data_IF_950246063420
#
_entry.id   IF_950246063420
#
_cell.length_a   1.000
_cell.length_b   1.000
_cell.length_c   1.000
_cell.angle_alpha   90.00
_cell.angle_beta   90.00
_cell.angle_gamma   90.00
#
_symmetry.space_group_name_H-M   'P 1'
#
loop_
_entity.id
_entity.type
_entity.pdbx_description
1 polymer ?
#
# COMPACT_ATOMS: atom_id res chain seq x y z
N UNK A 1 12.86 16.13 14.78
CA UNK A 1 11.72 16.16 14.34
C UNK A 1 11.49 15.54 13.33
N UNK A 2 10.76 14.11 13.22
CA UNK A 2 9.94 13.54 12.42
C UNK A 2 8.67 14.23 12.10
N UNK A 3 8.88 14.68 10.53
CA UNK A 3 7.44 15.30 10.03
C UNK A 3 6.49 14.13 9.82
N UNK A 4 5.54 14.33 10.90
CA UNK A 4 3.81 13.40 10.86
C UNK A 4 3.58 12.86 9.71
N UNK A 5 4.01 13.27 8.34
CA UNK A 5 3.82 12.49 6.75
C UNK A 5 4.46 11.29 7.35
N UNK A 6 5.86 11.46 7.39
CA UNK A 6 6.28 10.54 6.90
C UNK A 6 6.44 8.86 8.15
N UNK A 7 5.83 9.29 9.43
CA UNK A 7 5.41 8.27 10.22
C UNK A 7 4.16 7.54 9.92
N UNK A 8 3.00 8.43 9.12
CA UNK A 8 1.54 7.42 8.08
C UNK A 8 2.21 6.50 7.47
N UNK A 9 3.37 7.43 6.55
CA UNK A 9 3.94 6.56 5.47
C UNK A 9 4.58 5.28 5.64
N UNK A 10 5.25 4.83 6.68
CA UNK A 10 5.55 4.08 6.78
C UNK A 10 4.94 2.85 7.22
N UNK A 11 3.86 3.17 7.97
CA UNK A 11 2.73 2.48 8.52
C UNK A 11 1.88 1.91 6.93
N UNK A 12 1.60 2.37 6.01
CA UNK A 12 0.98 1.79 4.93
C UNK A 12 2.76 1.32 3.95
N UNK A 13 3.44 1.14 4.56
CA UNK A 13 4.37 0.12 3.54
C UNK A 13 4.35 -1.00 4.32
N UNK A 14 4.49 -0.93 5.53
CA UNK A 14 4.37 -2.28 6.67
C UNK A 14 2.83 -3.09 6.34
N UNK A 15 2.05 -2.41 6.05
CA UNK A 15 0.54 -3.06 5.73
C UNK A 15 0.54 -3.61 4.47
N UNK A 16 1.08 -3.23 3.33
CA UNK A 16 1.14 -3.38 2.42
C UNK A 16 1.66 -4.25 2.20
N UNK A 17 3.31 -4.79 2.76
CA UNK A 17 4.75 -5.48 2.51
C UNK A 17 3.71 -7.01 3.01
N UNK A 18 3.29 -6.71 4.59
CA UNK A 18 2.28 -7.95 4.80
C UNK A 18 1.17 -8.52 3.94
N UNK A 19 0.53 -7.53 3.30
CA UNK A 19 -0.35 -8.01 2.20
C UNK A 19 -0.40 -8.65 1.04
N UNK A 20 1.22 -8.17 0.86
CA UNK A 20 1.73 -8.71 -0.61
C UNK A 20 2.69 -10.37 0.37
N UNK A 21 3.28 -10.47 1.48
CA UNK A 21 3.12 -11.70 1.90
C UNK A 21 2.63 -12.73 1.92
N UNK A 22 1.23 -12.20 2.77
CA UNK A 22 -0.03 -13.08 2.91
C UNK A 22 -1.04 -13.78 1.60
N UNK A 23 -0.69 -12.62 0.61
CA UNK A 23 -0.88 -13.39 -0.59
C UNK A 23 0.21 -14.37 -1.73
N UNK A 24 1.57 -13.73 -1.64
CA UNK A 24 2.43 -14.96 -2.11
C UNK A 24 2.90 -14.32 -3.25
N UNK A 25 2.36 -12.59 -3.01
CA UNK A 25 3.05 -11.66 -4.06
C UNK A 25 4.36 -10.96 -4.26
N UNK A 26 5.09 -11.47 -3.04
CA UNK A 26 6.21 -10.36 -2.67
C UNK A 26 7.54 -11.47 -3.44
N UNK A 27 7.59 -12.41 -4.53
CA UNK A 27 8.52 -12.75 -5.45
C UNK A 27 7.35 -12.09 -6.62
N UNK A 28 6.59 -11.89 -6.70
CA UNK A 28 6.06 -11.71 -8.23
C UNK A 28 6.26 -10.05 -8.10
N UNK A 29 6.25 -9.21 -7.44
CA UNK A 29 6.24 -7.84 -7.23
C UNK A 29 7.33 -7.40 -7.71
N UNK A 30 7.41 -6.12 -9.02
CA UNK A 30 8.21 -6.27 -9.60
C UNK A 30 8.49 -4.18 -8.90
N UNK A 31 7.26 -3.77 -8.78
CA UNK A 31 7.29 -2.31 -8.47
C UNK A 31 6.36 -1.86 -7.52
N UNK A 32 6.37 -1.28 -6.60
CA UNK A 32 5.32 -0.35 -5.46
C UNK A 32 5.56 0.95 -5.82
N UNK A 33 4.24 1.35 -6.46
CA UNK A 33 4.28 3.27 -7.49
C UNK A 33 3.58 3.84 -5.90
N UNK A 34 3.14 5.04 -4.91
CA UNK A 34 2.47 5.56 -4.55
C UNK A 34 1.46 6.50 -5.61
N UNK A 35 0.49 5.84 -5.67
CA UNK A 35 -0.32 7.24 -6.76
C UNK A 35 -0.87 8.63 -6.02
N UNK A 36 -0.29 9.58 -6.44
CA UNK A 36 -0.23 11.05 -5.90
C UNK A 36 -1.96 11.17 -6.28
N UNK A 37 -2.80 10.74 -4.70
CA UNK A 37 -4.05 10.79 -4.46
C UNK A 37 -4.30 10.75 -3.27
N UNK A 38 -4.35 11.59 -2.18
CA UNK A 38 -4.71 11.40 -1.28
C UNK A 38 -6.72 11.64 -0.84
N UNK A 39 -6.88 10.87 -1.07
CA UNK A 39 -8.34 10.57 -0.71
C UNK A 39 -7.85 10.57 1.21
N UNK A 40 -8.89 11.64 2.02
CA UNK A 40 -8.06 12.20 3.36
C UNK A 40 -8.08 10.80 3.50
N UNK A 41 -8.18 9.26 3.54
CA UNK A 41 -8.60 8.56 4.61
C UNK A 41 -7.68 7.25 4.24
N UNK A 42 -7.29 6.97 2.85
CA UNK A 42 -7.01 6.10 2.29
C UNK A 42 -5.92 6.56 1.08
N UNK A 43 -4.66 5.64 1.12
CA UNK A 43 -3.37 5.64 -0.23
C UNK A 43 -3.78 4.55 -1.18
N UNK A 44 -3.67 4.71 -2.28
CA UNK A 44 -3.30 4.15 -3.60
C UNK A 44 -2.21 3.99 -3.93
N UNK A 45 -1.59 2.42 -4.03
CA UNK A 45 -0.67 2.03 -4.60
C UNK A 45 -1.01 1.20 -5.51
N UNK A 46 -0.09 1.55 -6.76
CA UNK A 46 0.20 0.44 -7.89
C UNK A 46 1.26 -0.16 -7.53
N UNK A 47 0.88 -1.71 -7.94
CA UNK A 47 1.58 -2.64 -8.19
C UNK A 47 1.44 -3.22 -9.39
N UNK A 48 3.04 -3.03 -9.61
CA UNK A 48 3.68 -4.26 -10.81
C UNK A 48 4.16 -5.41 -10.43
N UNK A 49 3.57 -6.51 -11.50
CA UNK A 49 3.31 -7.52 -11.03
C UNK A 49 4.95 -8.43 -12.23
N UNK A 50 5.27 -8.96 -12.24
CA UNK A 50 6.18 -9.64 -12.92
C UNK A 50 5.48 -10.60 -14.43
N UNK A 51 4.84 -10.84 -14.28
CA UNK A 51 3.92 -11.49 -15.24
C UNK A 51 2.14 -11.49 -15.03
N UNK A 52 1.91 -10.36 -14.59
CA UNK A 52 0.39 -10.22 -14.40
C UNK A 52 -0.11 -8.62 -14.75
N UNK A 53 -1.14 -8.59 -14.41
CA UNK A 53 -1.45 -7.28 -15.05
C UNK A 53 -1.43 -6.54 -13.59
N UNK A 54 -1.00 -5.24 -13.87
CA UNK A 54 -0.68 -4.37 -12.77
C UNK A 54 -1.92 -3.97 -11.64
N UNK A 55 -1.89 -4.23 -10.52
CA UNK A 55 -2.89 -3.81 -9.81
C UNK A 55 -2.77 -3.06 -8.85
N UNK A 56 -3.91 -1.83 -8.58
CA UNK A 56 -4.01 -0.67 -7.66
C UNK A 56 -4.97 -1.45 -6.25
N UNK A 57 -3.84 -1.00 -5.11
CA UNK A 57 -4.35 -1.07 -3.63
C UNK A 57 -4.57 0.11 -3.10
N UNK A 58 -5.92 -0.34 -2.57
CA UNK A 58 -6.18 1.29 -1.75
C UNK A 58 -5.87 1.03 -0.13
N UNK A 59 -4.63 1.26 0.50
CA UNK A 59 -4.43 1.32 2.02
C UNK A 59 -5.16 2.26 3.03
N UNK A 60 -5.59 1.64 4.01
CA UNK A 60 -6.06 2.74 5.24
C UNK A 60 -5.40 2.16 6.11
N UNK A 61 -5.06 3.58 6.91
CA UNK A 61 -4.04 3.92 7.67
C UNK A 61 -4.86 2.94 9.37
N UNK A 62 -5.97 2.78 9.54
CA UNK A 62 -6.32 2.15 10.30
C UNK A 62 -7.50 1.06 10.34
N UNK A 63 -7.99 0.96 11.35
CA UNK A 63 -9.22 -0.71 11.00
C UNK A 63 -10.13 -0.38 10.26
N UNK A 64 -10.54 -0.63 9.31
CA UNK A 64 -11.78 -0.58 8.54
C UNK A 64 -12.80 -1.05 9.46
N UNK A 65 -13.43 0.20 9.75
CA UNK A 65 -14.95 -0.01 10.12
C UNK A 65 -15.48 -0.41 9.56
N UNK A 66 -17.10 -1.19 9.60
CA UNK A 66 -18.14 -2.19 8.77
C UNK A 66 -18.84 -2.05 9.64
N UNK A 67 -19.05 -0.58 10.29
CA UNK A 67 -21.29 -0.76 10.33
C UNK A 67 -22.64 -0.89 9.23
#
# INVERSE_FOLDING_TARGET
>A
MVCSCWVRQLKYLQGLEQYLAEQQLTDQTLTVLPLTGDASDRRYFRVLLKNARPIVLALHAGAIDYD
#
